data_IF_115791132637
#
_entry.id   IF_115791132637
#
_cell.length_a   1.000
_cell.length_b   1.000
_cell.length_c   1.000
_cell.angle_alpha   90.00
_cell.angle_beta   90.00
_cell.angle_gamma   90.00
#
_symmetry.space_group_name_H-M   'P 1'
#
loop_
_entity.id
_entity.type
_entity.pdbx_description
1 polymer ?
#
# COMPACT_ATOMS: atom_id res chain seq x y z
N UNK A 1 34.10 0.22 5.06
CA UNK A 1 32.54 0.90 5.13
C UNK A 1 32.30 2.15 3.92
N UNK A 2 31.37 1.60 3.05
CA UNK A 2 31.17 2.42 2.58
C UNK A 2 30.03 3.68 2.07
N UNK A 3 29.92 4.96 2.40
CA UNK A 3 29.10 5.86 2.91
C UNK A 3 28.28 6.56 1.35
N UNK A 4 26.85 6.66 1.66
CA UNK A 4 25.91 7.41 0.57
C UNK A 4 25.45 8.74 1.39
N UNK A 5 25.61 9.83 0.39
CA UNK A 5 25.50 11.41 1.35
C UNK A 5 24.80 11.86 0.28
N UNK A 6 23.65 12.26 0.70
CA UNK A 6 22.57 12.86 0.20
C UNK A 6 22.70 14.55 -0.01
N UNK A 7 22.51 15.47 -1.06
CA UNK A 7 22.73 16.50 -0.61
C UNK A 7 21.27 17.39 -0.15
N UNK A 8 20.46 16.74 0.39
CA UNK A 8 18.98 16.80 1.06
C UNK A 8 18.69 15.44 1.66
N UNK A 9 17.82 15.77 2.97
CA UNK A 9 17.29 14.44 3.53
C UNK A 9 15.79 14.52 2.52
N UNK A 10 15.94 13.06 1.64
CA UNK A 10 15.09 12.43 0.95
C UNK A 10 14.03 11.49 1.30
N UNK A 11 14.46 11.26 3.06
CA UNK A 11 13.51 10.57 3.72
C UNK A 11 14.21 9.07 3.72
N UNK A 12 13.75 8.46 4.54
CA UNK A 12 14.41 6.77 4.76
C UNK A 12 13.62 5.90 3.38
N UNK A 13 12.55 5.77 2.75
CA UNK A 13 12.23 5.18 1.49
C UNK A 13 13.53 5.25 0.55
N UNK A 14 13.78 6.68 0.31
CA UNK A 14 14.77 6.89 -0.84
C UNK A 14 16.36 6.33 -0.54
N UNK A 15 16.67 6.79 0.52
CA UNK A 15 17.84 5.99 1.48
C UNK A 15 18.45 4.75 1.29
N UNK A 16 16.68 3.34 1.80
CA UNK A 16 16.70 1.97 1.61
C UNK A 16 16.78 1.69 0.13
N UNK A 17 16.33 2.99 -1.08
CA UNK A 17 16.25 2.16 -2.50
C UNK A 17 17.78 2.40 -3.01
N UNK A 18 18.35 3.75 -2.67
CA UNK A 18 19.67 3.62 -3.08
C UNK A 18 20.59 3.07 -2.55
N UNK A 19 20.44 2.30 -1.11
CA UNK A 19 21.34 1.09 -0.29
C UNK A 19 20.88 -0.09 -1.36
N UNK A 20 19.33 -0.46 -1.60
CA UNK A 20 19.59 -1.84 -2.27
C UNK A 20 19.90 -1.87 -3.51
N UNK A 21 19.62 -0.76 -4.34
CA UNK A 21 20.60 -0.89 -5.99
C UNK A 21 22.15 -1.15 -5.52
N UNK A 22 22.83 -0.28 -4.41
CA UNK A 22 24.10 -0.63 -4.36
C UNK A 22 24.91 -1.65 -3.67
N UNK A 23 23.79 -2.61 -2.82
CA UNK A 23 24.06 -3.68 -1.92
C UNK A 23 24.73 -4.95 -3.15
N UNK A 24 25.94 -5.83 -2.67
CA UNK A 24 26.02 -6.61 -3.88
C UNK A 24 26.06 -8.19 -2.89
N UNK A 25 25.65 -8.27 -1.96
CA UNK A 25 25.55 -9.50 -0.88
C UNK A 25 24.41 -10.28 -1.10
N UNK A 26 24.34 -11.43 -0.76
CA UNK A 26 23.22 -12.67 -1.18
C UNK A 26 22.02 -12.32 -0.05
N UNK A 27 22.68 -11.90 0.56
CA UNK A 27 21.62 -11.50 1.98
C UNK A 27 21.72 -10.34 2.25
N UNK A 28 20.65 -9.16 2.28
CA UNK A 28 20.74 -7.84 2.87
C UNK A 28 20.08 -7.28 4.18
N UNK A 29 20.96 -6.45 4.63
CA UNK A 29 20.55 -6.09 6.22
C UNK A 29 19.70 -4.75 5.90
N UNK A 30 18.72 -4.39 6.89
CA UNK A 30 18.65 -2.66 7.18
C UNK A 30 18.08 -2.84 8.75
N UNK A 31 18.64 -1.71 8.85
CA UNK A 31 19.42 -1.57 10.50
C UNK A 31 19.43 0.21 10.55
N UNK A 32 17.86 0.46 11.88
CA UNK A 32 18.08 1.76 12.02
C UNK A 32 19.56 2.39 12.71
N UNK A 33 20.04 3.41 12.61
CA UNK A 33 21.77 3.79 12.81
C UNK A 33 21.62 4.29 14.29
N UNK A 34 20.11 4.29 15.49
CA UNK A 34 19.51 4.81 16.16
C UNK A 34 20.31 4.11 17.98
N UNK A 35 20.70 2.94 17.58
CA UNK A 35 21.11 2.04 17.91
C UNK A 35 20.76 1.33 18.69
N UNK A 36 19.18 1.53 18.92
CA UNK A 36 17.95 0.58 19.35
C UNK A 36 17.92 -0.93 18.75
N UNK A 37 18.77 -0.92 17.84
CA UNK A 37 18.47 -2.48 17.24
C UNK A 37 19.78 -3.17 17.84
N UNK A 38 19.77 -4.28 18.05
CA UNK A 38 21.03 -4.68 18.41
C UNK A 38 21.84 -5.79 17.20
N UNK A 39 22.85 -5.86 16.74
CA UNK A 39 23.63 -6.51 15.68
C UNK A 39 23.63 -8.15 16.25
N UNK A 40 23.73 -8.16 17.36
CA UNK A 40 23.86 -9.57 17.80
C UNK A 40 22.56 -10.87 17.39
N UNK A 41 21.79 -10.29 16.88
CA UNK A 41 20.42 -10.61 15.84
C UNK A 41 20.70 -11.17 14.79
N UNK A 42 21.68 -10.22 13.84
CA UNK A 42 22.11 -10.43 12.46
C UNK A 42 22.80 -11.94 12.03
N UNK A 43 23.37 -12.54 12.93
CA UNK A 43 23.68 -14.15 12.65
C UNK A 43 22.61 -14.72 12.57
N UNK A 44 21.52 -15.27 13.58
CA UNK A 44 20.73 -15.69 13.36
C UNK A 44 19.33 -15.33 12.26
N UNK A 45 19.07 -14.34 11.85
CA UNK A 45 18.53 -13.47 10.84
C UNK A 45 18.82 -14.28 9.07
N UNK A 46 20.13 -13.99 9.64
CA UNK A 46 21.66 -14.86 7.97
C UNK A 46 20.80 -16.26 8.12
N UNK A 47 20.93 -16.99 9.07
CA UNK A 47 21.04 -18.36 9.27
C UNK A 47 19.45 -18.82 8.47
N UNK A 48 18.35 -18.04 8.79
CA UNK A 48 16.93 -17.76 8.16
C UNK A 48 16.38 -17.64 6.72
N UNK A 49 17.47 -17.05 6.46
CA UNK A 49 17.47 -16.55 5.28
C UNK A 49 17.99 -17.63 3.85
N UNK A 50 19.53 -17.58 4.65
CA UNK A 50 20.20 -18.52 3.83
C UNK A 50 20.00 -20.06 4.15
N UNK A 51 19.50 -20.31 5.22
CA UNK A 51 19.54 -22.14 5.19
C UNK A 51 18.02 -22.57 5.52
N UNK A 52 17.29 -21.59 5.64
CA UNK A 52 15.58 -21.60 5.95
C UNK A 52 15.09 -21.64 4.64
N UNK A 53 15.72 -20.56 4.01
CA UNK A 53 14.93 -20.06 2.57
C UNK A 53 14.38 -19.36 2.83
N UNK A 54 14.49 -18.44 3.37
CA UNK A 54 13.23 -17.29 3.89
C UNK A 54 13.68 -16.04 2.61
N UNK A 55 12.45 -15.75 2.49
CA UNK A 55 12.87 -14.67 1.56
C UNK A 55 13.40 -13.00 2.05
N UNK A 56 12.05 -13.16 3.05
CA UNK A 56 12.23 -11.91 4.17
C UNK A 56 12.18 -12.25 5.20
N UNK A 57 13.12 -11.97 6.17
CA UNK A 57 12.23 -11.92 7.84
C UNK A 57 12.26 -10.27 8.30
N UNK A 58 11.02 -10.09 9.22
CA UNK A 58 11.07 -9.03 9.75
C UNK A 58 11.66 -9.07 11.48
N UNK A 59 12.12 -8.36 11.88
CA UNK A 59 12.12 -8.09 13.57
C UNK A 59 11.27 -7.75 14.48
N UNK A 60 10.79 -8.59 15.79
CA UNK A 60 9.53 -8.26 15.79
C UNK A 60 10.15 -7.45 17.30
N UNK A 61 9.34 -6.38 17.85
CA UNK A 61 9.70 -5.87 19.04
C UNK A 61 8.85 -5.97 19.74
N UNK A 62 8.57 -7.48 20.50
CA UNK A 62 7.91 -7.96 21.11
C UNK A 62 7.91 -7.03 22.43
N UNK A 63 8.85 -6.39 22.98
CA UNK A 63 8.91 -5.46 24.42
C UNK A 63 8.95 -4.52 23.66
N UNK A 64 8.22 -3.44 23.85
CA UNK A 64 8.63 -2.13 23.63
C UNK A 64 8.46 -1.06 24.55
N UNK A 65 9.31 -0.03 24.66
CA UNK A 65 9.78 0.80 25.28
C UNK A 65 9.04 1.71 25.35
N UNK A 66 8.24 2.02 24.50
CA UNK A 66 7.39 3.67 23.64
C UNK A 66 5.95 3.41 24.36
N UNK A 67 5.77 4.75 24.35
CA UNK A 67 4.47 5.00 25.46
C UNK A 67 3.08 4.90 24.33
N UNK A 68 1.79 4.68 24.93
CA UNK A 68 1.03 4.27 25.09
C UNK A 68 0.10 4.58 23.55
N UNK A 69 0.40 5.80 23.76
CA UNK A 69 -0.21 7.17 22.54
C UNK A 69 0.51 6.45 21.20
N UNK A 70 1.20 5.46 21.08
CA UNK A 70 1.99 4.85 20.40
C UNK A 70 1.99 3.44 19.92
N UNK A 71 1.75 3.06 20.59
CA UNK A 71 1.23 1.41 20.58
C UNK A 71 -0.09 1.02 20.37
N UNK A 72 -1.08 1.54 20.45
CA UNK A 72 -2.57 1.81 19.89
C UNK A 72 -2.48 2.07 18.56
N UNK A 73 -1.91 2.85 17.99
CA UNK A 73 -2.13 3.21 16.42
C UNK A 73 -1.56 2.29 15.64
N UNK A 74 0.15 1.97 16.50
CA UNK A 74 0.92 0.56 15.50
C UNK A 74 0.13 -0.76 15.43
N UNK A 75 -0.25 -0.79 16.95
CA UNK A 75 -1.44 -2.31 16.65
C UNK A 75 -2.59 -1.95 15.56
N UNK A 76 -2.77 -0.87 15.44
CA UNK A 76 -4.12 -0.97 14.52
C UNK A 76 -3.68 -0.92 13.20
N UNK A 77 -2.96 -0.18 12.89
CA UNK A 77 -2.15 -0.58 12.06
C UNK A 77 -1.19 -1.67 11.64
N UNK A 78 -0.66 -2.67 12.20
CA UNK A 78 -0.57 -3.64 11.55
C UNK A 78 -1.26 -4.70 11.69
N UNK A 79 -2.40 -4.53 12.07
CA UNK A 79 -3.63 -5.38 11.85
C UNK A 79 -4.77 -5.34 10.66
N UNK A 80 -4.73 -3.76 10.52
CA UNK A 80 -5.02 -3.21 9.20
C UNK A 80 -3.90 -4.07 7.66
N UNK A 81 -2.53 -3.75 8.19
CA UNK A 81 -1.88 -3.86 6.91
C UNK A 81 -2.17 -5.85 7.19
N UNK A 82 -2.32 -6.35 8.09
CA UNK A 82 -2.33 -7.85 7.75
C UNK A 82 -3.36 -8.40 6.98
N UNK A 83 -5.14 -7.75 7.70
CA UNK A 83 -6.19 -7.55 6.83
C UNK A 83 -5.34 -7.73 5.79
N UNK A 84 -4.83 -6.63 4.65
CA UNK A 84 -4.64 -6.09 3.53
C UNK A 84 -3.78 -7.07 2.59
N UNK A 85 -2.69 -7.77 3.45
CA UNK A 85 -1.57 -8.44 2.63
C UNK A 85 -1.45 -9.53 2.82
N UNK A 86 -2.49 -10.43 3.82
CA UNK A 86 -2.82 -11.66 4.19
C UNK A 86 -1.17 -12.15 5.01
N UNK A 87 -0.26 -10.99 5.17
CA UNK A 87 0.89 -11.94 5.74
C UNK A 87 0.99 -11.84 7.54
N UNK A 88 1.40 -12.92 8.01
CA UNK A 88 1.53 -12.90 9.48
C UNK A 88 2.50 -12.32 10.29
N UNK A 89 2.76 -10.84 10.23
CA UNK A 89 3.81 -10.25 11.21
C UNK A 89 3.06 -9.68 11.87
N UNK A 90 3.27 -9.38 13.06
CA UNK A 90 3.40 -8.76 14.59
C UNK A 90 3.55 -7.48 14.40
N UNK A 91 5.08 -6.84 13.80
CA UNK A 91 5.29 -6.03 13.46
C UNK A 91 6.27 -5.22 11.79
N UNK A 92 5.16 -4.71 11.02
CA UNK A 92 5.92 -4.38 10.01
C UNK A 92 6.67 -3.09 10.18
N UNK A 93 6.83 -2.42 10.83
CA UNK A 93 7.35 -1.10 11.31
C UNK A 93 8.74 -1.36 11.92
N UNK A 94 9.20 -2.34 12.13
CA UNK A 94 10.96 -2.50 12.42
C UNK A 94 11.96 -2.35 11.37
N UNK A 95 13.04 -1.89 12.01
CA UNK A 95 13.55 -1.17 11.04
C UNK A 95 14.60 -2.43 10.85
N UNK A 96 14.75 -3.09 11.60
CA UNK A 96 15.93 -4.80 11.92
C UNK A 96 15.05 -5.69 10.46
N UNK A 97 15.42 -5.45 9.08
CA UNK A 97 15.02 -6.47 8.68
C UNK A 97 15.93 -7.25 7.68
N UNK A 98 15.96 -8.94 7.56
CA UNK A 98 16.89 -9.45 6.52
C UNK A 98 16.15 -9.54 5.11
N UNK A 99 16.61 -9.80 3.85
CA UNK A 99 16.79 -9.63 2.81
C UNK A 99 17.49 -10.85 1.98
N UNK A 100 16.65 -11.88 0.96
CA UNK A 100 17.67 -12.43 -0.10
C UNK A 100 17.57 -11.50 -0.82
N UNK A 101 18.72 -11.27 -1.51
CA UNK A 101 19.27 -9.95 -2.83
C UNK A 101 18.47 -9.93 -3.29
N UNK A 102 17.70 -10.98 -3.85
CA UNK A 102 16.71 -10.93 -5.21
C UNK A 102 15.34 -10.16 -4.73
N UNK A 103 14.95 -10.49 -3.57
CA UNK A 103 14.22 -9.38 -2.77
C UNK A 103 14.17 -7.54 -3.57
N UNK A 104 15.42 -7.39 -2.51
CA UNK A 104 15.97 -6.49 -2.87
C UNK A 104 16.14 -5.31 -3.60
N UNK A 105 16.65 -6.36 -4.91
CA UNK A 105 16.82 -6.24 -6.50
C UNK A 105 15.59 -6.04 -7.25
N UNK A 106 14.58 -6.35 -6.91
CA UNK A 106 12.95 -6.76 -7.90
C UNK A 106 12.19 -5.93 -6.92
N UNK A 107 12.28 -4.57 -5.75
CA UNK A 107 11.18 -4.09 -5.61
C UNK A 107 11.72 -2.52 -5.52
N UNK A 108 10.47 -1.70 -5.32
CA UNK A 108 10.92 -0.32 -5.39
C UNK A 108 10.50 0.48 -4.46
N UNK A 109 11.29 1.58 -3.36
CA UNK A 109 10.78 1.78 -2.69
C UNK A 109 10.99 3.47 -2.46
N UNK A 110 9.58 3.95 -2.46
CA UNK A 110 10.00 5.44 -2.58
C UNK A 110 8.31 5.63 -1.78
N UNK A 111 8.57 7.13 -1.14
CA UNK A 111 7.51 7.70 -0.42
C UNK A 111 7.60 7.74 0.98
N UNK A 112 7.04 7.11 1.80
CA UNK A 112 6.57 6.15 3.13
C UNK A 112 6.30 4.62 3.15
N UNK A 113 6.89 4.25 1.80
CA UNK A 113 6.79 2.50 1.36
C UNK A 113 7.73 1.57 2.35
N UNK A 114 9.14 2.13 3.12
CA UNK A 114 9.44 1.28 3.55
C UNK A 114 8.79 0.46 4.50
N UNK A 115 7.90 0.89 5.08
CA UNK A 115 7.20 0.02 6.17
C UNK A 115 6.69 -1.01 5.58
N UNK A 116 5.75 -0.80 4.25
CA UNK A 116 5.25 -1.87 3.44
C UNK A 116 6.49 -2.92 2.96
N UNK A 117 7.35 -2.92 2.80
CA UNK A 117 8.72 -3.59 2.05
C UNK A 117 8.26 -5.24 2.07
N UNK A 118 7.79 -5.75 3.30
CA UNK A 118 7.31 -7.20 3.10
C UNK A 118 6.08 -7.57 1.84
N UNK A 119 4.42 -6.45 2.04
CA UNK A 119 4.08 -6.35 1.10
C UNK A 119 4.30 -6.29 -0.58
N UNK A 120 5.47 -5.28 -0.48
CA UNK A 120 5.50 -4.91 -2.28
C UNK A 120 6.19 -6.35 -1.93
N UNK A 121 7.43 -6.60 -1.12
CA UNK A 121 7.96 -8.41 -1.68
C UNK A 121 7.41 -9.61 -2.22
N UNK A 122 5.89 -9.57 -1.33
CA UNK A 122 4.82 -10.45 -1.57
C UNK A 122 3.92 -10.25 -2.85
N UNK A 123 3.79 -9.41 -3.54
CA UNK A 123 3.46 -8.67 -4.54
C UNK A 123 4.23 -9.42 -5.55
N UNK A 124 5.04 -9.18 -5.61
CA UNK A 124 6.40 -9.42 -7.01
C UNK A 124 6.96 -10.79 -6.41
N UNK A 125 5.81 -11.34 -5.45
CA UNK A 125 5.90 -13.16 -5.52
C UNK A 125 7.07 -13.68 -4.37
N UNK A 126 7.94 -13.07 -3.43
CA UNK A 126 8.38 -13.33 -2.53
C UNK A 126 7.72 -13.63 -1.36
N UNK A 127 7.41 -14.86 -1.52
CA UNK A 127 5.90 -15.21 -0.35
C UNK A 127 6.47 -16.33 0.64
N UNK A 128 7.76 -16.00 1.08
CA UNK A 128 8.35 -17.06 2.33
C UNK A 128 8.14 -15.67 2.81
N UNK A 129 7.54 -15.20 3.76
CA UNK A 129 7.66 -14.06 4.72
C UNK A 129 8.04 -14.51 5.82
N UNK A 130 8.89 -14.35 7.00
CA UNK A 130 9.22 -14.71 8.32
C UNK A 130 9.27 -13.45 9.24
N UNK A 131 8.81 -14.08 10.79
CA UNK A 131 9.39 -12.82 11.59
C UNK A 131 10.14 -13.74 12.54
N UNK A 132 11.02 -12.80 13.75
CA UNK A 132 12.15 -13.06 14.27
C UNK A 132 11.61 -12.09 15.74
N UNK A 133 11.39 -12.38 17.07
CA UNK A 133 11.53 -12.08 17.89
C UNK A 133 13.15 -11.01 18.20
N UNK A 134 12.87 -9.74 17.82
CA UNK A 134 14.11 -9.32 17.93
C UNK A 134 14.41 -8.24 19.70
N UNK A 135 15.82 -7.86 20.42
CA UNK A 135 16.06 -6.66 21.42
C UNK A 135 15.59 -5.81 20.84
N UNK A 136 14.73 -4.87 21.31
CA UNK A 136 15.05 -3.73 21.59
C UNK A 136 15.40 -3.29 22.61
N UNK A 137 16.66 -1.77 22.30
CA UNK A 137 16.72 -0.94 23.61
C UNK A 137 16.03 0.23 23.70
N UNK A 138 16.24 1.31 24.82
CA UNK A 138 15.68 2.15 24.84
C UNK A 138 16.92 2.73 24.26
N UNK A 139 15.86 4.31 23.49
CA UNK A 139 16.90 4.93 23.16
C UNK A 139 17.62 5.98 24.03
N UNK A 140 18.62 6.18 23.53
CA UNK A 140 20.21 6.82 24.11
C UNK A 140 19.94 7.99 23.84
N UNK A 141 20.07 8.90 22.21
CA UNK A 141 20.48 9.97 21.63
C UNK A 141 19.22 10.42 20.77
N UNK A 142 19.07 11.58 20.97
CA UNK A 142 17.77 12.41 19.94
C UNK A 142 16.83 12.48 20.85
N UNK A 143 15.55 13.12 19.93
CA UNK A 143 14.47 13.54 20.40
C UNK A 143 13.70 12.77 18.93
N UNK A 144 12.60 11.92 19.48
CA UNK A 144 11.41 11.80 18.89
C UNK A 144 10.55 12.86 18.14
N UNK A 145 10.74 12.69 17.20
CA UNK A 145 9.74 13.90 15.83
C UNK A 145 8.22 13.24 15.40
N UNK A 146 7.76 12.76 15.98
CA UNK A 146 6.55 12.20 15.93
C UNK A 146 5.07 13.06 15.61
N UNK A 147 4.71 13.30 15.35
CA UNK A 147 3.41 13.95 15.10
C UNK A 147 1.95 13.17 14.49
N UNK A 148 1.04 13.86 15.35
CA UNK A 148 -0.57 13.06 14.50
C UNK A 148 -0.66 12.80 13.02
N UNK A 149 0.19 14.05 12.21
CA UNK A 149 0.08 13.46 10.75
C UNK A 149 0.47 12.80 10.25
N UNK A 150 1.38 11.46 10.81
CA UNK A 150 2.12 10.80 10.39
C UNK A 150 0.78 9.36 10.40
N UNK A 151 0.41 9.49 11.24
CA UNK A 151 -1.41 8.77 11.43
C UNK A 151 -1.77 8.56 10.15
N UNK A 152 -2.20 9.88 9.73
CA UNK A 152 -3.16 9.93 8.57
C UNK A 152 -2.21 9.41 7.28
N UNK A 153 -1.04 10.11 7.55
CA UNK A 153 -0.35 9.72 6.17
C UNK A 153 0.06 8.21 5.83
N UNK A 154 0.18 7.14 6.86
CA UNK A 154 0.17 5.68 7.12
C UNK A 154 -0.82 5.23 6.45
N UNK A 155 -2.15 5.39 6.91
CA UNK A 155 -3.74 5.69 6.74
C UNK A 155 -3.76 5.40 4.94
N UNK A 156 -3.02 6.43 4.66
CA UNK A 156 -3.50 7.27 3.50
C UNK A 156 -2.22 6.07 2.55
N UNK A 157 -1.26 6.20 3.08
CA UNK A 157 -0.26 5.12 2.05
C UNK A 157 -0.53 3.77 2.11
N UNK A 158 -0.96 3.22 3.24
CA UNK A 158 -1.94 1.49 3.17
C UNK A 158 -2.91 1.45 2.12
N UNK A 159 -3.77 2.44 2.33
CA UNK A 159 -4.92 2.44 1.31
C UNK A 159 -4.20 2.49 -0.43
N UNK A 160 -3.55 3.68 -0.63
CA UNK A 160 -2.32 3.93 -2.00
C UNK A 160 -1.64 2.44 -2.03
N UNK A 161 -0.91 2.14 -1.19
CA UNK A 161 -0.09 0.96 -1.51
C UNK A 161 -1.02 -0.41 -2.20
N UNK A 162 -2.39 -0.81 -1.09
CA UNK A 162 -3.51 -1.61 -1.30
C UNK A 162 -3.95 -1.67 -2.87
N UNK A 163 -4.42 0.16 -3.09
CA UNK A 163 -4.59 0.15 -4.62
C UNK A 163 -3.98 -0.11 -5.69
N UNK A 164 -2.55 0.15 -5.17
CA UNK A 164 -1.69 0.21 -6.59
C UNK A 164 -0.97 -1.32 -6.58
N UNK A 165 -1.19 -2.36 -5.84
CA UNK A 165 -0.69 -3.38 -5.57
C UNK A 165 -1.81 -4.42 -6.49
N UNK A 166 -2.94 -4.42 -5.55
CA UNK A 166 -4.41 -4.83 -6.86
C UNK A 166 -5.06 -4.39 -7.74
N UNK A 167 -4.68 -3.09 -7.81
CA UNK A 167 -5.13 -2.49 -9.50
C UNK A 167 -4.43 -1.47 -10.08
N UNK A 168 -2.90 -1.48 -9.60
CA UNK A 168 -1.91 -0.75 -10.55
C UNK A 168 -1.82 -0.75 -11.72
N UNK A 169 -2.04 -2.24 -11.97
CA UNK A 169 -1.59 -2.86 -13.86
C UNK A 169 -2.91 -2.72 -14.29
N UNK A 170 -4.23 -2.48 -13.79
CA UNK A 170 -5.68 -2.81 -14.53
C UNK A 170 -6.78 -1.66 -13.45
N UNK A 171 -6.28 -0.26 -13.36
CA UNK A 171 -7.11 0.82 -12.76
C UNK A 171 -8.54 0.81 -13.32
N UNK A 172 -8.66 0.42 -14.88
CA UNK A 172 -10.19 0.42 -15.26
C UNK A 172 -10.86 -0.40 -14.67
N UNK A 173 -10.56 -1.96 -14.12
CA UNK A 173 -11.09 -2.65 -13.39
C UNK A 173 -11.97 -2.29 -12.69
N UNK A 174 -10.99 -1.76 -11.63
CA UNK A 174 -12.17 -0.93 -10.58
C UNK A 174 -12.79 0.26 -10.52
N UNK A 175 -12.56 1.12 -11.41
CA UNK A 175 -12.88 2.85 -11.82
C UNK A 175 -13.94 2.34 -12.84
N UNK A 176 -13.56 1.05 -13.73
CA UNK A 176 -14.32 1.41 -15.09
C UNK A 176 -16.01 0.41 -14.71
N UNK A 177 -15.83 -0.45 -13.20
CA UNK A 177 -16.69 -1.26 -12.94
C UNK A 177 -17.96 -0.19 -12.11
N UNK A 178 -16.91 0.35 -10.86
CA UNK A 178 -17.75 1.13 -9.99
C UNK A 178 -18.50 2.66 -10.65
N UNK A 179 -17.62 3.37 -12.11
CA UNK A 179 -18.42 4.27 -12.57
C UNK A 179 -19.33 3.85 -13.35
N UNK A 180 -19.38 2.64 -13.86
CA UNK A 180 -20.72 1.98 -15.11
C UNK A 180 -21.71 1.29 -13.86
N UNK A 181 -21.77 0.87 -12.84
CA UNK A 181 -22.55 0.65 -11.70
C UNK A 181 -23.18 2.06 -11.46
N UNK A 182 -22.55 3.11 -10.79
CA UNK A 182 -22.59 4.14 -10.45
C UNK A 182 -23.68 4.99 -11.54
N UNK A 183 -22.92 4.81 -13.05
CA UNK A 183 -23.76 5.39 -14.12
C UNK A 183 -25.15 4.89 -14.58
N UNK A 184 -25.26 3.13 -14.33
CA UNK A 184 -26.89 2.80 -14.51
C UNK A 184 -27.86 2.67 -13.29
N UNK A 185 -27.07 3.03 -11.95
CA UNK A 185 -28.25 3.34 -10.74
C UNK A 185 -28.65 4.87 -11.24
N UNK A 186 -28.12 5.79 -11.61
CA UNK A 186 -28.27 7.19 -11.88
C UNK A 186 -29.14 6.99 -13.08
N UNK A 187 -29.20 6.33 -14.33
CA UNK A 187 -29.93 6.20 -15.09
C UNK A 187 -31.07 5.66 -15.05
N UNK A 188 -31.39 4.38 -14.15
CA UNK A 188 -32.46 3.72 -14.14
C UNK A 188 -33.64 4.90 -12.80
N UNK A 189 -32.86 5.33 -11.76
CA UNK A 189 -33.38 6.44 -11.18
C UNK A 189 -34.43 7.52 -12.05
N UNK A 190 -33.41 8.26 -13.32
CA UNK A 190 -34.16 9.24 -13.67
C UNK A 190 -35.00 8.64 -15.01
N UNK A 191 -34.27 7.40 -15.67
CA UNK A 191 -35.89 6.82 -16.58
C UNK A 191 -37.14 6.46 -15.67
N UNK A 192 -37.09 5.76 -14.56
CA UNK A 192 -38.47 5.45 -14.11
C UNK A 192 -38.60 6.66 -13.16
N UNK A 193 -38.25 7.74 -12.82
CA UNK A 193 -38.95 8.84 -13.15
C UNK A 193 -39.42 9.85 -14.03
N UNK A 194 -39.45 9.73 -15.21
CA UNK A 194 -39.34 10.04 -16.77
C UNK A 194 -40.66 9.33 -16.91
N UNK A 195 -40.36 7.91 -17.03
CA UNK A 195 -41.53 6.97 -17.66
C UNK A 195 -43.07 7.45 -16.67
N UNK A 196 -42.56 7.33 -15.14
CA UNK A 196 -43.80 7.34 -14.59
C UNK A 196 -44.77 9.15 -14.75
N UNK A 197 -43.72 10.04 -14.73
CA UNK A 197 -44.05 10.93 -15.02
C UNK A 197 -44.81 11.05 -16.64
N UNK A 198 -44.65 10.55 -17.86
CA UNK A 198 -44.92 10.32 -18.67
C UNK A 198 -46.36 9.46 -18.75
N UNK A 199 -46.63 8.41 -17.78
CA UNK A 199 -47.92 7.57 -17.86
C UNK A 199 -48.53 9.28 -17.18
N UNK A 200 -48.36 9.59 -16.15
CA UNK A 200 -49.21 10.31 -15.26
C UNK A 200 -49.63 11.64 -16.27
N UNK A 201 -49.21 12.26 -17.29
CA UNK A 201 -49.56 13.11 -17.83
C UNK A 201 -50.92 12.16 -18.89
N UNK A 202 -50.26 11.26 -19.58
CA UNK A 202 -51.09 9.91 -20.65
C UNK A 202 -52.52 10.32 -19.76
N UNK A 203 -52.44 9.70 -18.48
CA UNK A 203 -53.88 9.74 -17.45
C UNK A 203 -54.11 11.34 -17.00
N UNK A 204 -53.71 11.97 -17.57
CA UNK A 204 -54.16 13.12 -16.92
C UNK A 204 -54.30 13.94 -15.42
N UNK A 205 -53.21 13.05 -14.94
CA UNK A 205 -52.94 13.10 -13.29
C UNK A 205 -52.24 14.28 -13.20
N UNK A 206 -52.27 14.84 -12.13
CA UNK A 206 -51.76 16.07 -11.46
C UNK A 206 -50.31 15.60 -10.90
N UNK A 207 -48.93 15.80 -11.45
CA UNK A 207 -48.22 15.21 -11.04
C UNK A 207 -47.17 16.28 -10.27
N UNK A 208 -46.60 16.37 -9.98
CA UNK A 208 -45.35 17.08 -9.19
C UNK A 208 -44.15 17.04 -10.96
N UNK A 209 -43.19 18.20 -10.44
CA UNK A 209 -42.10 18.34 -11.82
C UNK A 209 -40.90 17.58 -11.50
N UNK A 210 -40.60 16.56 -11.94
CA UNK A 210 -39.26 15.61 -12.00
C UNK A 210 -38.62 16.58 -11.02
N UNK A 211 -38.01 17.57 -11.42
CA UNK A 211 -37.25 18.17 -10.20
C UNK A 211 -37.64 18.73 -8.89
N UNK A 212 -38.81 18.41 -9.16
CA UNK A 212 -39.22 18.81 -7.30
C UNK A 212 -38.92 17.62 -6.67
N UNK A 213 -38.58 16.28 -7.38
CA UNK A 213 -38.24 15.48 -6.47
C UNK A 213 -36.78 15.17 -5.99
N UNK A 214 -36.16 15.31 -5.08
CA UNK A 214 -35.10 14.91 -4.47
C UNK A 214 -33.99 13.74 -4.88
N UNK A 215 -34.67 12.63 -5.24
CA UNK A 215 -34.48 11.55 -5.72
C UNK A 215 -33.89 11.59 -7.26
N UNK A 216 -34.00 12.63 -7.94
CA UNK A 216 -33.64 12.70 -9.20
C UNK A 216 -32.43 13.38 -9.14
N UNK A 217 -31.94 14.52 -8.21
CA UNK A 217 -30.78 14.90 -8.03
C UNK A 217 -29.75 13.86 -7.73
N UNK A 218 -30.71 13.06 -6.88
CA UNK A 218 -29.82 12.00 -6.92
C UNK A 218 -29.29 11.08 -7.47
N UNK A 219 -30.01 10.75 -8.56
CA UNK A 219 -29.78 10.06 -9.76
C UNK A 219 -28.73 10.91 -10.88
N UNK A 220 -29.08 12.04 -11.11
CA UNK A 220 -28.08 12.79 -11.82
C UNK A 220 -27.13 12.92 -11.22
N UNK A 221 -26.72 13.23 -10.28
CA UNK A 221 -25.36 13.34 -9.56
C UNK A 221 -24.34 11.81 -9.66
N UNK A 222 -25.56 10.55 -9.45
CA UNK A 222 -24.84 9.47 -9.11
C UNK A 222 -24.62 9.08 -11.24
N UNK A 223 -25.11 9.57 -12.28
CA UNK A 223 -24.43 9.58 -13.22
C UNK A 223 -23.22 10.16 -13.58
N UNK A 224 -22.95 12.01 -13.26
CA UNK A 224 -22.07 12.35 -13.40
C UNK A 224 -20.55 11.81 -12.85
N UNK A 225 -20.86 11.22 -11.02
CA UNK A 225 -19.74 10.28 -10.20
C UNK A 225 -19.42 9.15 -11.71
N UNK A 226 -20.16 8.41 -12.00
CA UNK A 226 -20.41 7.46 -12.68
C UNK A 226 -19.36 7.34 -13.96
N UNK A 227 -19.50 8.83 -14.88
CA UNK A 227 -18.78 9.16 -15.97
C UNK A 227 -17.16 9.59 -15.64
N UNK A 228 -17.57 10.46 -14.29
CA UNK A 228 -16.03 10.94 -14.17
C UNK A 228 -14.99 9.39 -13.50
N UNK A 229 -15.54 8.51 -12.51
CA UNK A 229 -14.86 7.28 -12.32
C UNK A 229 -14.61 6.90 -13.40
N UNK A 230 -15.55 6.34 -14.54
CA UNK A 230 -14.59 5.64 -15.82
C UNK A 230 -13.52 6.37 -16.50
N UNK A 231 -13.86 7.78 -16.75
CA UNK A 231 -12.73 8.60 -17.03
C UNK A 231 -11.61 8.04 -16.31
N UNK A 232 -11.62 8.50 -14.93
CA UNK A 232 -10.31 8.05 -14.30
C UNK A 232 -9.75 6.94 -14.42
N UNK A 233 -10.45 5.95 -13.97
CA UNK A 233 -10.10 4.15 -14.63
C UNK A 233 -9.69 4.63 -15.87
N UNK A 234 -10.17 4.73 -17.32
CA UNK A 234 -9.33 5.04 -18.24
C UNK A 234 -8.23 5.54 -18.50
N UNK A 235 -7.95 6.82 -17.96
CA UNK A 235 -6.54 7.31 -17.71
C UNK A 235 -5.92 6.68 -17.05
N UNK A 236 -5.72 6.31 -16.13
CA UNK A 236 -5.26 5.28 -15.27
C UNK A 236 -4.73 4.56 -16.03
N UNK A 237 -5.69 4.11 -16.56
CA UNK A 237 -5.21 2.39 -17.38
C UNK A 237 -3.73 2.83 -19.02
N UNK A 238 -4.23 4.38 -19.38
CA UNK A 238 -3.64 4.90 -20.45
C UNK A 238 -1.48 4.86 -19.83
N UNK A 239 -2.06 5.78 -18.59
CA UNK A 239 -0.80 5.93 -17.89
C UNK A 239 -0.11 4.78 -16.94
N UNK A 240 -0.75 3.42 -16.83
CA UNK A 240 -0.08 2.61 -16.47
C UNK A 240 0.35 1.65 -17.82
N UNK A 241 -0.37 1.68 -19.18
CA UNK A 241 0.06 1.15 -20.36
C UNK A 241 1.45 1.70 -20.70
N UNK A 242 1.63 3.12 -20.38
CA UNK A 242 3.00 3.89 -21.13
C UNK A 242 4.17 3.78 -19.97
N UNK A 243 3.79 2.89 -18.89
CA UNK A 243 4.89 2.89 -18.22
C UNK A 243 5.57 1.60 -18.58
N UNK A 244 7.24 2.25 -18.81
CA UNK A 244 8.33 1.26 -19.58
C UNK A 244 8.35 0.08 -18.46
N UNK A 245 8.04 0.36 -16.85
CA UNK A 245 8.31 -0.92 -15.79
C UNK A 245 6.72 -2.41 -15.85
N UNK A 246 6.03 -1.86 -16.58
CA UNK A 246 4.82 -2.46 -16.88
C UNK A 246 4.90 -3.95 -16.86
N UNK A 247 5.69 -4.12 -17.47
CA UNK A 247 6.55 -5.72 -18.25
C UNK A 247 7.37 -6.02 -17.36
N UNK A 248 7.94 -5.40 -16.41
CA UNK A 248 9.19 -6.25 -15.71
C UNK A 248 8.65 -7.19 -14.75
N UNK A 249 9.00 -8.34 -14.40
CA UNK A 249 8.66 -9.37 -14.08
C UNK A 249 9.76 -9.92 -13.17
N UNK A 250 9.91 -10.43 -12.03
CA UNK A 250 10.94 -11.06 -11.40
C UNK A 250 11.12 -12.43 -11.87
N UNK A 251 11.61 -13.14 -11.94
CA UNK A 251 11.64 -14.12 -13.10
C UNK A 251 12.67 -15.40 -12.04
N UNK A 252 12.36 -16.08 -11.74
CA UNK A 252 12.41 -17.71 -10.32
C UNK A 252 13.91 -18.21 -11.34
N UNK A 253 13.16 -18.87 -12.24
CA UNK A 253 14.30 -19.87 -13.06
C UNK A 253 14.14 -19.62 -14.27
N UNK A 254 15.14 -19.62 -15.29
CA UNK A 254 15.14 -19.69 -16.73
C UNK A 254 15.74 -21.21 -17.06
N UNK A 255 15.33 -21.58 -18.07
CA UNK A 255 15.34 -23.15 -18.78
C UNK A 255 15.52 -22.63 -20.09
N UNK A 256 17.13 -22.41 -20.35
CA UNK A 256 17.55 -23.03 -21.55
C UNK A 256 18.02 -23.72 -21.66
#
# INVERSE_FOLDING_TARGET
VKGIKFRRNYGKSAALNVGFEKAQGDVVFTMDADLQDSPDELPELYRRVNEEGFDLISGWKKKRFDPITKTIPTKLFNAATRAISGIKLNDFNCGLKAYKSAVVKNIEVYGEMHRYIPVIAKWNGFTKIGEQVVQHRSRKYGTTKFGLERFINGFLDLLSIYFVGRFGKRPMHFFGVMGTLSFMIGFFIAFYLGVAKAWAIYHNQAKQLITDNPIFYIGLVSMIIGVQLFTAGFIGELISRNNPERNHYAIEKTTF
#
